data_IF_314780765387
#
_entry.id   IF_314780765387
#
_cell.length_a   1.000
_cell.length_b   1.000
_cell.length_c   1.000
_cell.angle_alpha   90.00
_cell.angle_beta   90.00
_cell.angle_gamma   90.00
#
_symmetry.space_group_name_H-M   'P 1'
#
loop_
_entity.id
_entity.type
_entity.pdbx_description
1 polymer ?
#
# COMPACT_ATOMS: atom_id res chain seq x y z
N UNK A 1 -3.12 -20.86 6.30
CA UNK A 1 -2.28 -19.77 6.04
C UNK A 1 -3.09 -18.56 6.22
N UNK A 2 -2.11 -17.22 6.77
CA UNK A 2 -2.54 -16.47 6.60
C UNK A 2 -2.82 -15.73 5.54
N UNK A 3 -3.93 -15.20 5.32
CA UNK A 3 -3.76 -14.49 3.57
C UNK A 3 -2.57 -12.92 4.05
N UNK A 4 -2.03 -12.88 2.91
CA UNK A 4 -1.23 -11.23 2.51
C UNK A 4 -1.84 -10.50 1.67
N UNK A 5 -2.07 -9.53 1.99
CA UNK A 5 -2.70 -8.40 0.93
C UNK A 5 -1.15 -6.81 1.25
N UNK A 6 -1.55 -6.09 -0.19
CA UNK A 6 -0.33 -5.14 -0.34
C UNK A 6 -1.44 -4.21 -0.16
N UNK A 7 -0.97 -3.09 0.86
CA UNK A 7 -1.29 -1.75 0.94
C UNK A 7 -1.05 -0.58 0.44
N UNK A 8 -1.23 -0.32 -0.61
CA UNK A 8 -1.02 0.91 -1.10
C UNK A 8 -1.27 2.31 -0.54
N UNK A 9 -0.58 3.04 -0.34
CA UNK A 9 -1.07 4.72 0.74
C UNK A 9 -1.70 5.53 -0.74
N UNK A 10 -1.00 5.52 -1.27
CA UNK A 10 -0.96 6.20 -3.05
C UNK A 10 -0.60 7.92 -2.16
N UNK A 11 -1.44 8.87 -3.06
CA UNK A 11 -0.71 9.99 -3.16
C UNK A 11 -2.15 10.77 -2.35
N UNK A 12 -2.07 12.29 -2.50
CA UNK A 12 -3.16 12.90 -2.02
C UNK A 12 -3.94 12.69 -0.67
N UNK A 13 -5.30 12.40 -0.72
CA UNK A 13 -6.05 12.04 0.32
C UNK A 13 -5.51 10.60 0.99
N UNK A 14 -5.08 9.43 -0.13
CA UNK A 14 -4.36 8.24 -0.02
C UNK A 14 -4.29 7.77 1.64
N UNK A 15 -2.86 8.29 1.83
CA UNK A 15 -2.65 8.22 3.05
C UNK A 15 -3.76 8.33 4.48
N UNK A 16 -4.31 9.34 4.44
CA UNK A 16 -5.11 9.52 5.34
C UNK A 16 -6.51 8.20 5.53
N UNK A 17 -7.16 8.06 4.48
CA UNK A 17 -7.94 7.01 4.00
C UNK A 17 -7.56 5.63 4.25
N UNK A 18 -6.38 5.32 3.89
CA UNK A 18 -5.48 3.97 4.14
C UNK A 18 -5.54 4.33 5.55
N UNK A 19 -5.19 4.89 6.50
CA UNK A 19 -4.78 4.68 7.91
C UNK A 19 -6.19 4.56 8.60
N UNK A 20 -6.88 5.36 7.83
CA UNK A 20 -8.70 5.45 8.65
C UNK A 20 -8.87 3.84 8.53
N UNK A 21 -8.98 3.09 6.96
CA UNK A 21 -8.57 1.67 6.66
C UNK A 21 -8.16 0.66 7.40
N UNK A 22 -6.61 0.90 8.02
CA UNK A 22 -6.26 0.27 8.79
C UNK A 22 -6.26 -0.32 10.27
N UNK A 23 -7.29 1.28 10.65
CA UNK A 23 -7.78 1.52 11.97
C UNK A 23 -8.90 0.54 12.01
N UNK A 24 -10.14 0.41 11.35
CA UNK A 24 -11.29 -0.41 11.19
C UNK A 24 -10.54 -2.46 11.29
N UNK A 25 -9.56 -2.51 9.99
CA UNK A 25 -9.54 -4.14 9.96
C UNK A 25 -8.99 -4.48 11.15
N UNK A 26 -7.92 -3.56 12.16
CA UNK A 26 -7.54 -4.27 13.31
C UNK A 26 -8.79 -4.23 14.77
N UNK A 27 -9.66 -2.93 14.49
CA UNK A 27 -10.62 -3.29 15.26
C UNK A 27 -11.91 -4.44 14.73
N UNK A 28 -11.34 -5.09 13.71
CA UNK A 28 -12.59 -6.18 13.34
C UNK A 28 -11.57 -7.67 13.68
N UNK A 29 -10.53 -7.34 14.22
CA UNK A 29 -9.89 -8.36 14.36
C UNK A 29 -8.89 -9.42 13.01
N UNK A 30 -9.00 -8.35 11.72
CA UNK A 30 -9.06 -9.42 10.56
C UNK A 30 -7.53 -10.07 10.66
N UNK A 31 -7.64 -11.31 10.23
CA UNK A 31 -6.71 -12.53 10.07
C UNK A 31 -6.28 -11.90 8.77
N UNK A 32 -5.56 -10.68 8.62
CA UNK A 32 -4.94 -10.67 7.11
C UNK A 32 -3.61 -10.03 7.54
N UNK A 33 -2.51 -10.38 6.85
CA UNK A 33 -0.98 -10.10 6.81
C UNK A 33 -1.10 -8.83 5.79
N UNK A 34 -0.98 -7.45 6.76
CA UNK A 34 -1.23 -6.06 5.57
C UNK A 34 0.40 -5.86 5.70
N UNK A 35 1.34 -5.50 3.81
CA UNK A 35 2.12 -5.18 3.77
C UNK A 35 1.82 -4.00 3.26
N UNK A 36 2.72 -2.78 3.78
CA UNK A 36 2.63 -1.71 3.29
C UNK A 36 3.66 -1.40 1.52
N UNK A 37 3.16 -1.01 0.93
CA UNK A 37 3.68 -0.92 -0.41
C UNK A 37 3.80 0.76 -0.37
N UNK A 38 4.96 0.65 -1.43
CA UNK A 38 4.93 2.39 -1.90
C UNK A 38 4.71 2.73 -3.41
N UNK A 39 3.47 3.39 -4.00
CA UNK A 39 2.99 3.96 -5.58
C UNK A 39 2.67 4.63 -5.68
N UNK A 40 2.63 5.70 -6.40
CA UNK A 40 1.98 6.91 -6.73
C UNK A 40 2.63 7.91 -7.34
N UNK A 41 2.20 9.13 -7.97
CA UNK A 41 3.25 9.91 -8.51
C UNK A 41 4.16 10.66 -7.47
N UNK A 42 4.00 11.05 -6.15
CA UNK A 42 4.39 11.41 -5.27
C UNK A 42 6.24 10.07 -4.76
N UNK A 43 5.69 9.16 -4.89
CA UNK A 43 7.11 8.03 -4.93
C UNK A 43 7.82 8.80 -6.27
N UNK A 44 7.13 8.40 -7.43
CA UNK A 44 7.97 8.51 -8.49
C UNK A 44 8.33 10.02 -8.73
N UNK A 45 8.20 10.64 -8.67
CA UNK A 45 8.70 12.13 -8.59
C UNK A 45 10.25 12.49 -7.36
N UNK A 46 9.94 11.54 -6.47
CA UNK A 46 10.93 11.56 -5.46
C UNK A 46 12.45 10.33 -6.12
N UNK A 47 11.60 9.36 -6.75
CA UNK A 47 12.47 8.27 -6.78
C UNK A 47 12.84 8.06 -8.59
N UNK A 48 12.38 8.47 -9.70
CA UNK A 48 11.84 8.23 -10.92
C UNK A 48 11.68 6.65 -11.26
N UNK A 49 11.20 6.71 -12.54
CA UNK A 49 10.72 5.18 -12.82
C UNK A 49 10.19 5.10 -13.95
N UNK A 50 9.84 3.39 -14.52
CA UNK A 50 8.89 3.00 -15.87
C UNK A 50 7.63 3.31 -15.61
N UNK A 51 7.15 3.86 -14.43
CA UNK A 51 5.56 2.88 -14.12
C UNK A 51 5.77 3.92 -12.59
N UNK A 52 4.65 4.54 -12.28
CA UNK A 52 3.70 5.04 -11.11
C UNK A 52 4.04 3.62 -10.02
N UNK A 53 3.90 2.67 -10.13
CA UNK A 53 4.12 1.37 -9.71
C UNK A 53 5.42 0.92 -9.27
N UNK A 54 6.36 0.95 -8.29
CA UNK A 54 7.83 0.25 -7.91
C UNK A 54 7.81 -1.02 -8.84
N UNK A 55 9.14 -1.31 -9.03
CA UNK A 55 9.16 -2.96 -9.51
C UNK A 55 9.08 -3.36 -8.07
N UNK A 56 9.53 -2.62 -6.92
CA UNK A 56 9.35 -3.84 -5.80
C UNK A 56 8.26 -4.05 -5.37
N UNK A 57 7.27 -3.26 -5.59
CA UNK A 57 5.56 -3.18 -5.22
C UNK A 57 4.97 -4.32 -6.21
N UNK A 58 5.67 -4.06 -7.53
CA UNK A 58 5.01 -5.44 -8.51
C UNK A 58 5.52 -6.95 -8.35
N UNK A 59 6.89 -6.78 -8.34
CA UNK A 59 7.36 -8.20 -8.21
C UNK A 59 6.84 -8.28 -6.68
N UNK A 60 6.67 -8.41 -5.71
CA UNK A 60 5.98 -9.06 -4.24
C UNK A 60 4.56 -9.38 -4.42
N UNK A 61 3.81 -8.21 -4.89
CA UNK A 61 2.29 -8.60 -4.79
C UNK A 61 1.62 -7.92 -6.13
N UNK A 62 2.04 -7.60 -6.84
CA UNK A 62 1.45 -7.50 -8.65
C UNK A 62 0.67 -8.75 -9.41
#
# INVERSE_FOLDING_TARGET
>A
MTKKAAVIKGDGTGPELVNAMLHVLKECNTQIELVLCEAGSEQWEKHGGQTYIPEETQKNYG
#
